data_IF_215819496319
#
_entry.id   IF_215819496319
#
_cell.length_a   1.000
_cell.length_b   1.000
_cell.length_c   1.000
_cell.angle_alpha   90.00
_cell.angle_beta   90.00
_cell.angle_gamma   90.00
#
_symmetry.space_group_name_H-M   'P 1'
#
loop_
_entity.id
_entity.type
_entity.pdbx_description
1 polymer ?
#
# COMPACT_ATOMS: atom_id res chain seq x y z
N UNK A 1 9.57 3.18 10.33
CA UNK A 1 9.11 4.04 9.89
C UNK A 1 8.64 5.00 9.57
N UNK A 2 7.76 6.28 9.55
CA UNK A 2 7.55 7.51 9.47
C UNK A 2 5.96 7.78 9.60
N UNK A 3 5.22 6.17 9.93
CA UNK A 3 3.96 6.58 10.69
C UNK A 3 4.00 6.87 11.99
N UNK A 4 3.29 8.34 12.27
CA UNK A 4 3.12 8.58 13.37
C UNK A 4 2.16 8.33 14.28
N UNK A 5 0.99 7.54 13.52
CA UNK A 5 -0.23 6.45 14.02
C UNK A 5 0.44 5.65 15.50
N UNK A 6 1.73 5.09 15.45
CA UNK A 6 2.30 4.33 16.31
C UNK A 6 3.42 5.51 17.57
N UNK A 7 3.11 6.78 17.62
CA UNK A 7 3.70 7.67 18.27
C UNK A 7 2.98 8.16 19.27
N UNK A 8 2.54 8.11 20.53
CA UNK A 8 1.71 8.96 21.11
C UNK A 8 2.50 10.18 21.85
N UNK A 9 2.29 11.05 20.66
CA UNK A 9 3.53 12.22 20.77
C UNK A 9 2.86 13.39 22.32
N UNK A 10 1.59 13.42 21.98
CA UNK A 10 0.56 14.08 23.15
C UNK A 10 1.51 13.75 25.04
N UNK A 11 0.97 11.89 24.71
CA UNK A 11 1.75 11.80 25.91
C UNK A 11 3.11 12.25 26.07
N UNK A 12 4.14 11.60 25.36
CA UNK A 12 5.57 11.66 25.22
C UNK A 12 6.03 13.47 25.31
N UNK A 13 4.88 14.46 25.10
CA UNK A 13 5.40 16.11 25.63
C UNK A 13 5.00 15.63 26.81
N UNK A 14 3.58 14.86 27.51
CA UNK A 14 3.77 15.18 29.00
C UNK A 14 4.32 14.48 29.76
N UNK A 15 4.86 13.45 29.63
CA UNK A 15 6.26 12.95 30.45
C UNK A 15 7.75 13.55 30.09
N UNK A 16 7.36 14.69 28.87
CA UNK A 16 9.17 15.35 28.74
C UNK A 16 9.65 14.03 28.10
N UNK A 17 9.36 13.31 27.29
CA UNK A 17 10.06 12.29 26.56
C UNK A 17 10.52 13.05 25.45
N UNK A 18 11.76 12.81 24.82
CA UNK A 18 11.99 13.45 23.64
C UNK A 18 11.77 13.00 22.31
N UNK A 19 11.29 12.75 21.24
CA UNK A 19 11.03 12.21 19.97
C UNK A 19 11.37 12.26 18.92
N UNK A 20 12.18 11.94 18.26
CA UNK A 20 13.03 11.93 17.05
C UNK A 20 12.35 11.50 15.42
N UNK A 21 11.93 11.81 14.26
CA UNK A 21 11.97 11.63 13.67
C UNK A 21 13.26 10.90 12.80
N UNK A 22 12.74 10.19 11.76
CA UNK A 22 14.25 10.02 10.51
C UNK A 22 14.56 11.40 10.11
N UNK A 23 16.00 11.93 9.50
CA UNK A 23 15.71 13.09 8.64
C UNK A 23 15.18 12.89 7.14
N UNK A 24 15.20 14.20 6.46
CA UNK A 24 14.78 14.08 5.40
C UNK A 24 14.85 13.28 4.55
N UNK A 25 16.32 13.32 4.61
CA UNK A 25 17.15 12.41 3.61
C UNK A 25 16.42 10.74 3.66
N UNK A 26 16.68 10.48 4.90
CA UNK A 26 16.58 9.20 5.08
C UNK A 26 14.73 8.67 5.41
N UNK A 27 13.80 9.94 4.82
CA UNK A 27 12.11 10.25 4.90
C UNK A 27 12.37 9.62 3.57
N UNK A 28 12.94 10.38 2.44
CA UNK A 28 12.84 10.09 0.86
C UNK A 28 13.24 9.11 0.74
N UNK A 29 14.46 8.08 1.35
CA UNK A 29 14.94 6.80 0.68
C UNK A 29 13.16 5.62 0.72
N UNK A 30 12.54 5.79 2.22
CA UNK A 30 11.05 5.38 2.96
C UNK A 30 10.48 5.61 1.85
N UNK A 31 9.90 6.77 1.06
CA UNK A 31 8.99 7.18 0.07
C UNK A 31 9.57 6.23 -1.26
N UNK A 32 10.41 6.69 -1.92
CA UNK A 32 11.20 5.90 -2.75
C UNK A 32 11.04 4.21 -2.82
N UNK A 33 11.37 3.41 -1.95
CA UNK A 33 11.58 2.33 -1.32
C UNK A 33 10.19 1.46 -1.46
N UNK A 34 9.23 2.12 -0.35
CA UNK A 34 7.86 2.25 -0.45
C UNK A 34 7.08 2.33 -1.92
N UNK A 35 7.36 3.28 -2.68
CA UNK A 35 6.66 3.32 -4.35
C UNK A 35 7.48 2.47 -5.31
N UNK A 36 8.75 2.09 -4.86
CA UNK A 36 8.99 1.06 -5.83
C UNK A 36 8.34 -0.65 -5.72
N UNK A 37 8.61 -0.69 -4.28
CA UNK A 37 7.93 -2.05 -3.89
C UNK A 37 6.61 -2.26 -3.92
N UNK A 38 6.06 -0.73 -3.94
CA UNK A 38 4.23 -1.11 -4.10
C UNK A 38 4.21 -1.03 -5.68
N UNK A 39 5.40 -0.68 -6.60
CA UNK A 39 5.05 -0.84 -8.46
C UNK A 39 5.16 -2.69 -8.57
N UNK A 40 6.23 -3.10 -7.89
CA UNK A 40 6.80 -4.47 -7.79
C UNK A 40 5.40 -4.98 -7.54
N UNK A 41 4.59 -5.09 -6.39
CA UNK A 41 3.15 -5.86 -6.34
C UNK A 41 2.36 -5.61 -7.52
N UNK A 42 2.29 -4.47 -7.87
CA UNK A 42 1.39 -4.02 -9.29
C UNK A 42 1.53 -4.86 -10.24
N UNK A 43 3.05 -5.15 -10.62
CA UNK A 43 3.05 -5.88 -11.63
C UNK A 43 3.14 -7.22 -11.12
N UNK A 44 3.21 -7.59 -10.15
CA UNK A 44 3.08 -8.64 -10.01
C UNK A 44 1.27 -9.40 -10.00
N UNK A 45 0.82 -8.12 -9.41
CA UNK A 45 -1.00 -8.97 -9.78
C UNK A 45 -0.84 -8.64 -11.61
N UNK A 46 -0.76 -7.99 -12.36
CA UNK A 46 -0.87 -7.73 -13.35
C UNK A 46 -0.08 -8.84 -14.09
N UNK A 47 0.68 -9.24 -13.16
CA UNK A 47 1.25 -10.46 -14.10
C UNK A 47 1.23 -11.88 -13.73
N UNK A 48 -0.08 -12.16 -12.76
CA UNK A 48 -0.13 -13.21 -11.87
C UNK A 48 -0.25 -14.23 -12.78
N UNK A 49 -0.85 -14.13 -14.10
CA UNK A 49 -1.65 -15.33 -15.27
C UNK A 49 -0.18 -15.54 -15.77
N UNK A 50 0.42 -16.41 -15.76
CA UNK A 50 1.92 -16.62 -16.92
C UNK A 50 1.93 -17.15 -17.85
N UNK A 51 0.45 -18.74 -17.79
CA UNK A 51 0.61 -19.64 -18.13
C UNK A 51 0.44 -21.26 -17.44
N UNK A 52 0.71 -22.16 -18.12
CA UNK A 52 1.05 -23.84 -17.42
C UNK A 52 2.76 -23.76 -17.99
N UNK A 53 3.11 -24.06 -17.30
CA UNK A 53 5.25 -24.78 -17.08
C UNK A 53 4.91 -26.42 -17.36
N UNK A 54 3.78 -26.80 -16.70
CA UNK A 54 4.04 -28.48 -17.00
C UNK A 54 3.58 -28.95 -18.93
N UNK A 55 3.01 -27.99 -19.32
CA UNK A 55 2.20 -28.37 -20.94
C UNK A 55 2.85 -26.89 -21.55
N UNK A 56 3.75 -25.87 -21.17
CA UNK A 56 4.45 -25.21 -21.99
C UNK A 56 3.32 -24.08 -22.28
N UNK A 57 2.30 -24.03 -21.62
CA UNK A 57 1.18 -23.08 -22.57
C UNK A 57 1.61 -21.68 -22.14
N UNK A 58 1.20 -20.68 -22.80
CA UNK A 58 1.23 -19.30 -22.97
C UNK A 58 -0.18 -18.92 -22.46
N UNK A 59 -0.44 -18.39 -20.85
CA UNK A 59 -1.90 -17.22 -20.90
C UNK A 59 -2.12 -16.41 -22.24
N UNK A 60 -2.82 -16.43 -22.77
CA UNK A 60 -3.27 -14.76 -23.07
C UNK A 60 -3.92 -13.62 -22.45
N UNK A 61 -3.07 -12.94 -22.69
CA UNK A 61 -3.48 -11.54 -21.80
C UNK A 61 -3.22 -10.28 -21.98
N UNK A 62 -4.17 -9.50 -21.97
CA UNK A 62 -4.22 -8.21 -22.36
C UNK A 62 -2.48 -7.45 -22.56
N UNK A 63 -2.12 -6.32 -23.21
CA UNK A 63 -0.98 -5.36 -22.91
C UNK A 63 -1.19 -5.12 -21.42
N UNK A 64 -0.11 -4.58 -21.23
CA UNK A 64 -0.09 -4.00 -19.64
C UNK A 64 -0.39 -1.98 -20.37
N UNK A 65 -0.54 -1.76 -21.35
CA UNK A 65 -0.42 -0.34 -21.91
C UNK A 65 -2.29 -0.31 -21.81
N UNK A 66 -2.90 -1.31 -22.34
CA UNK A 66 -4.48 -1.47 -22.11
C UNK A 66 -5.16 -1.86 -20.51
N UNK A 67 -4.10 -2.11 -19.91
CA UNK A 67 -4.53 -1.75 -18.13
C UNK A 67 -4.81 -0.25 -17.56
N UNK A 68 -5.53 -0.32 -16.67
CA UNK A 68 -5.75 0.89 -15.90
C UNK A 68 -5.43 0.38 -14.38
N UNK A 69 -4.80 1.88 -13.88
CA UNK A 69 -4.61 1.88 -12.26
C UNK A 69 -5.08 3.13 -11.81
N UNK A 70 -5.37 2.60 -10.64
CA UNK A 70 -6.04 4.09 -9.84
C UNK A 70 -5.41 3.99 -8.90
N UNK A 71 -4.87 5.11 -8.47
CA UNK A 71 -3.70 5.71 -7.22
C UNK A 71 -5.14 6.19 -6.33
N UNK A 72 -5.30 5.86 -5.03
CA UNK A 72 -5.94 6.39 -3.95
C UNK A 72 -4.86 7.05 -2.95
N UNK A 73 -5.43 8.41 -2.87
CA UNK A 73 -3.80 9.10 -2.15
C UNK A 73 -3.09 9.53 -2.80
N UNK A 74 -2.85 10.82 -3.27
CA UNK A 74 -1.91 11.59 -3.91
C UNK A 74 -0.50 12.60 -2.75
N UNK A 75 -0.22 11.78 -2.11
CA UNK A 75 0.93 11.81 -0.83
C UNK A 75 2.22 11.55 -1.43
N UNK A 76 3.03 11.30 -0.73
CA UNK A 76 4.61 11.07 -1.14
C UNK A 76 4.72 9.75 -1.57
N UNK A 77 4.48 9.36 -1.26
CA UNK A 77 4.43 7.65 -1.97
C UNK A 77 2.50 7.52 -2.91
N UNK A 78 2.12 8.14 -3.39
CA UNK A 78 1.20 7.68 -4.15
C UNK A 78 1.25 8.33 -5.26
N UNK A 79 1.84 9.92 -5.57
CA UNK A 79 2.32 10.67 -6.43
C UNK A 79 3.05 10.05 -7.08
N UNK A 80 4.26 9.43 -6.11
CA UNK A 80 5.71 8.59 -6.88
C UNK A 80 5.30 7.57 -7.52
N UNK A 81 4.06 6.20 -6.88
CA UNK A 81 3.75 5.17 -7.53
C UNK A 81 2.98 5.68 -8.88
N UNK A 82 1.79 6.67 -8.89
CA UNK A 82 1.34 7.30 -10.21
C UNK A 82 2.17 7.62 -11.10
N UNK A 83 3.69 8.41 -10.77
CA UNK A 83 4.62 8.88 -11.96
C UNK A 83 4.77 7.58 -12.50
N UNK A 84 5.52 6.45 -11.64
CA UNK A 84 6.22 5.54 -12.22
C UNK A 84 5.52 4.67 -13.48
N UNK A 85 4.35 4.19 -12.83
CA UNK A 85 3.01 3.16 -13.50
C UNK A 85 2.85 3.83 -14.75
N UNK A 86 2.54 5.74 -14.97
CA UNK A 86 2.41 6.10 -16.14
C UNK A 86 3.18 5.64 -17.79
N UNK A 87 4.65 5.60 -17.20
CA UNK A 87 5.08 4.30 -18.19
C UNK A 87 4.75 3.22 -18.84
N UNK A 88 3.61 2.35 -18.03
CA UNK A 88 2.94 0.78 -18.50
C UNK A 88 1.51 1.21 -18.55
N UNK A 89 1.13 1.92 -18.14
CA UNK A 89 -0.43 1.88 -17.53
C UNK A 89 -0.98 3.19 -17.72
N UNK A 90 -2.52 3.38 -17.74
CA UNK A 90 -3.19 4.39 -18.05
C UNK A 90 -3.54 4.50 -16.37
N UNK A 91 -2.95 5.43 -15.87
CA UNK A 91 -3.17 5.62 -14.41
C UNK A 91 -4.34 6.91 -14.21
N UNK A 92 -5.04 7.04 -13.39
CA UNK A 92 -5.86 7.43 -12.82
C UNK A 92 -5.72 7.87 -11.24
N UNK A 93 -5.88 9.11 -10.81
CA UNK A 93 -5.90 9.37 -9.34
C UNK A 93 -6.90 9.67 -9.03
N UNK A 94 -6.71 10.02 -7.23
CA UNK A 94 -8.40 9.93 -6.44
C UNK A 94 -7.72 10.32 -5.20
N UNK A 95 -7.94 11.98 -4.68
CA UNK A 95 -7.52 11.77 -3.27
C UNK A 95 -8.37 13.16 -2.82
N UNK A 96 -8.91 12.17 -1.75
CA UNK A 96 -10.27 12.86 -0.85
C UNK A 96 -10.33 14.56 -0.68
N UNK A 97 -9.16 14.64 -0.46
CA UNK A 97 -8.96 16.48 -0.41
C UNK A 97 -8.53 17.46 -1.08
N UNK A 98 -9.25 16.72 -2.48
CA UNK A 98 -9.09 17.13 -3.96
C UNK A 98 -10.15 17.00 -4.99
N UNK A 99 -10.62 15.18 -5.08
CA UNK A 99 -11.92 15.25 -5.22
C UNK A 99 -13.16 14.93 -5.15
N UNK A 100 -14.57 15.05 -5.60
CA UNK A 100 -15.31 14.98 -4.91
C UNK A 100 -15.80 13.30 -4.92
N UNK A 101 -16.48 12.89 -4.14
CA UNK A 101 -16.94 11.04 -3.67
C UNK A 101 -17.13 10.62 -4.73
N UNK A 102 -18.73 11.50 -5.57
CA UNK A 102 -19.17 10.80 -6.73
C UNK A 102 -18.16 10.26 -7.86
N UNK A 103 -17.16 10.68 -8.17
CA UNK A 103 -16.24 10.22 -8.96
C UNK A 103 -15.32 9.41 -8.83
N UNK A 104 -15.10 8.50 -7.62
CA UNK A 104 -14.90 7.58 -7.13
C UNK A 104 -14.98 6.10 -7.59
N UNK A 105 -16.83 5.98 -7.40
CA UNK A 105 -17.27 5.11 -8.09
C UNK A 105 -16.86 4.93 -9.30
N UNK A 106 -17.12 5.77 -10.20
CA UNK A 106 -16.49 6.17 -11.78
C UNK A 106 -15.34 5.52 -12.16
N UNK A 107 -13.97 5.41 -11.38
CA UNK A 107 -12.94 5.21 -11.52
C UNK A 107 -12.46 4.08 -10.83
N UNK A 108 -13.22 3.41 -9.40
CA UNK A 108 -13.31 2.17 -9.21
C UNK A 108 -13.70 1.29 -10.68
N UNK A 109 -15.31 1.19 -10.95
CA UNK A 109 -15.54 0.21 -11.80
C UNK A 109 -14.17 -0.06 -13.21
N UNK A 110 -13.82 1.03 -13.55
CA UNK A 110 -13.05 0.69 -14.57
C UNK A 110 -11.38 0.25 -14.22
N UNK A 111 -11.27 0.42 -12.94
CA UNK A 111 -9.77 0.39 -12.80
C UNK A 111 -8.97 -1.92 -12.76
N UNK A 112 -8.35 -1.82 -13.29
CA UNK A 112 -7.58 -2.88 -13.38
C UNK A 112 -7.10 -3.04 -11.95
N UNK A 113 -6.10 -2.21 -11.52
CA UNK A 113 -5.96 -2.15 -10.32
C UNK A 113 -6.03 -1.19 -9.54
N UNK A 114 -6.32 -0.93 -8.40
CA UNK A 114 -6.31 -0.39 -7.21
C UNK A 114 -5.18 -0.35 -6.08
N UNK A 115 -5.08 1.19 -6.01
CA UNK A 115 -3.60 1.12 -4.94
C UNK A 115 -3.72 1.86 -3.97
N UNK A 116 -3.58 1.65 -2.80
CA UNK A 116 -4.28 2.42 -1.61
C UNK A 116 -2.81 3.29 -0.87
N UNK A 117 -2.67 4.77 -0.87
CA UNK A 117 -1.63 5.28 0.04
C UNK A 117 -2.33 6.57 0.36
N UNK A 118 -3.66 6.47 1.14
CA UNK A 118 -3.91 7.33 1.89
C UNK A 118 -3.72 7.02 4.01
N UNK A 119 -3.39 8.00 5.12
CA UNK A 119 -3.38 7.25 6.11
C UNK A 119 -4.25 6.96 6.75
N UNK A 120 -4.06 6.34 8.01
CA UNK A 120 -4.73 5.84 9.14
C UNK A 120 -5.25 6.54 10.04
N UNK A 121 -6.38 7.07 9.90
CA UNK A 121 -7.26 8.16 10.89
C UNK A 121 -8.62 7.76 10.73
N UNK A 122 -9.41 8.46 11.79
CA UNK A 122 -11.22 7.54 12.23
C UNK A 122 -11.46 7.49 11.09
N UNK A 123 -11.04 9.04 9.91
CA UNK A 123 -12.40 8.74 8.95
C UNK A 123 -11.75 8.20 7.89
N UNK A 124 -11.00 7.63 7.53
CA UNK A 124 -10.38 6.48 6.66
C UNK A 124 -10.38 5.10 6.99
N UNK A 125 -10.45 4.53 8.42
CA UNK A 125 -10.90 3.44 8.80
C UNK A 125 -11.96 2.81 8.17
N UNK A 126 -11.87 1.35 7.45
CA UNK A 126 -12.63 0.72 6.74
C UNK A 126 -12.77 1.84 5.27
N UNK A 127 -12.03 2.79 4.73
CA UNK A 127 -11.99 3.40 3.95
C UNK A 127 -12.71 2.58 2.53
N UNK A 128 -12.16 1.39 2.16
CA UNK A 128 -12.31 0.06 0.97
C UNK A 128 -13.46 -0.67 1.88
N UNK A 129 -14.56 -0.09 1.97
CA UNK A 129 -15.73 -1.45 2.97
C UNK A 129 -16.40 -1.77 1.12
N UNK A 130 -17.34 -2.83 2.66
CA UNK A 130 -18.33 -3.49 1.04
C UNK A 130 -18.53 -2.62 -0.12
N UNK A 131 -19.56 -1.38 0.44
CA UNK A 131 -19.81 -0.92 -0.81
C UNK A 131 -18.69 -0.26 -2.03
N UNK A 132 -17.38 -0.31 -1.53
CA UNK A 132 -16.46 0.20 -2.54
C UNK A 132 -15.91 -1.01 -2.97
N UNK A 133 -15.94 -1.90 -2.32
CA UNK A 133 -15.01 -3.47 -3.03
C UNK A 133 -15.61 -3.71 -4.06
N UNK A 134 -17.40 -3.47 -3.31
CA UNK A 134 -18.61 -4.00 -4.57
C UNK A 134 -18.60 -3.47 -5.97
N UNK A 135 -18.06 -2.13 -5.80
CA UNK A 135 -17.76 -1.54 -6.96
C UNK A 135 -16.81 -1.20 -7.96
N UNK A 136 -15.45 -2.07 -7.21
CA UNK A 136 -14.26 -2.69 -8.63
C UNK A 136 -15.05 -3.23 -9.18
N UNK A 137 -14.01 -3.47 -10.67
CA UNK A 137 -14.16 -4.41 -11.69
C UNK A 137 -13.90 -5.69 -11.21
N UNK A 138 -14.90 -6.80 -11.88
CA UNK A 138 -14.45 -8.06 -11.82
C UNK A 138 -12.93 -8.26 -12.62
N UNK A 139 -12.63 -9.09 -12.15
CA UNK A 139 -11.00 -9.73 -11.93
C UNK A 139 -9.76 -8.64 -11.88
N UNK A 140 -10.53 -7.53 -11.16
CA UNK A 140 -9.50 -6.37 -11.00
C UNK A 140 -8.64 -7.02 -9.58
N UNK A 141 -7.60 -5.87 -8.74
CA UNK A 141 -6.55 -6.13 -8.21
C UNK A 141 -6.41 -4.87 -7.03
N UNK A 142 -6.45 -5.40 -6.40
CA UNK A 142 -6.14 -4.30 -4.91
C UNK A 142 -4.73 -4.67 -4.60
N UNK A 143 -3.93 -3.38 -4.02
CA UNK A 143 -2.45 -3.06 -3.38
C UNK A 143 -2.88 -2.30 -2.68
N UNK A 144 -2.46 -2.87 -1.05
CA UNK A 144 -1.80 -2.28 -0.04
C UNK A 144 -0.74 -2.17 0.79
N UNK A 145 -0.19 -0.99 0.64
CA UNK A 145 1.26 -1.10 1.40
C UNK A 145 0.81 0.81 2.51
N UNK A 146 0.13 0.56 2.25
CA UNK A 146 -0.10 1.97 3.43
C UNK A 146 -0.72 1.41 4.81
N UNK A 147 -1.77 0.92 5.13
CA UNK A 147 -2.27 0.26 6.13
C UNK A 147 -3.12 -0.75 6.03
N UNK A 148 -3.44 -1.74 6.93
CA UNK A 148 -4.22 -2.72 6.78
C UNK A 148 -5.64 -2.41 7.17
N UNK A 149 -5.68 -1.70 8.49
CA UNK A 149 -7.48 -0.74 8.55
C UNK A 149 -7.56 -0.07 7.85
N UNK A 150 -6.86 0.42 6.78
CA UNK A 150 -7.81 1.23 5.53
C UNK A 150 -9.17 0.06 4.96
N UNK A 151 -9.08 -1.00 5.27
CA UNK A 151 -10.01 -1.99 4.26
C UNK A 151 -10.76 -2.93 5.17
N UNK A 152 -11.94 -3.04 5.24
CA UNK A 152 -12.51 -3.75 5.52
C UNK A 152 -12.37 -5.16 5.42
N UNK A 153 -11.88 -6.14 6.02
CA UNK A 153 -11.14 -7.34 6.42
C UNK A 153 -12.58 -8.06 5.97
N UNK A 154 -13.62 -8.65 6.40
CA UNK A 154 -14.69 -8.78 6.10
C UNK A 154 -15.06 -8.69 4.65
N UNK A 155 -15.29 -7.54 4.46
CA UNK A 155 -15.73 -6.97 3.17
C UNK A 155 -14.74 -7.82 1.74
N UNK A 156 -13.58 -7.52 1.96
CA UNK A 156 -12.36 -8.17 1.19
C UNK A 156 -12.18 -9.44 1.20
N UNK A 157 -12.53 -10.35 2.42
CA UNK A 157 -12.67 -11.87 2.26
C UNK A 157 -13.61 -12.36 1.82
N UNK A 158 -15.03 -11.83 1.32
CA UNK A 158 -15.86 -11.69 0.61
C UNK A 158 -15.67 -12.04 -0.67
N UNK A 159 -14.76 -10.85 -1.27
CA UNK A 159 -14.63 -10.70 -2.70
C UNK A 159 -13.85 -11.37 -3.22
N UNK A 160 -12.77 -11.60 -2.39
CA UNK A 160 -11.57 -12.81 -2.60
C UNK A 160 -12.16 -13.84 -3.10
N UNK A 161 -12.68 -14.51 -1.75
CA UNK A 161 -13.56 -16.44 -1.81
C UNK A 161 -14.09 -16.36 -2.50
N UNK A 162 -15.01 -15.39 -2.83
CA UNK A 162 -16.16 -15.46 -4.70
C UNK A 162 -15.10 -15.41 -5.76
N UNK A 163 -13.60 -15.15 -5.49
CA UNK A 163 -12.89 -14.93 -6.77
C UNK A 163 -13.27 -13.60 -8.26
N UNK A 164 -14.03 -12.65 -7.06
CA UNK A 164 -14.24 -11.86 -7.80
C UNK A 164 -13.01 -10.86 -8.55
N UNK A 165 -12.28 -10.43 -7.41
CA UNK A 165 -11.00 -9.67 -6.93
C UNK A 165 -10.38 -10.77 -6.24
N UNK A 166 -8.35 -9.82 -6.92
CA UNK A 166 -7.45 -10.32 -5.77
C UNK A 166 -6.67 -9.34 -4.94
N UNK A 167 -5.54 -9.33 -3.97
CA UNK A 167 -5.71 -8.39 -3.91
C UNK A 167 -3.37 -9.00 -3.26
N UNK A 168 -3.05 -7.85 -3.19
CA UNK A 168 -1.27 -7.56 -2.48
C UNK A 168 -1.34 -6.71 -1.67
N UNK A 169 -1.15 -7.23 -0.10
CA UNK A 169 -0.57 -6.29 0.65
C UNK A 169 0.36 -6.62 1.51
N UNK A 170 1.37 -5.68 1.67
CA UNK A 170 2.15 -5.52 3.04
C UNK A 170 2.00 -5.44 4.26
N UNK A 171 1.18 -5.20 4.48
CA UNK A 171 0.13 -4.39 6.07
C UNK A 171 -1.14 -5.22 6.26
N UNK A 172 -0.80 -5.15 7.26
CA UNK A 172 -2.32 -6.28 7.76
C UNK A 172 -2.90 -5.01 9.13
N UNK A 173 -4.25 -6.03 9.30
CA UNK A 173 -4.88 -5.36 10.72
C UNK A 173 -4.03 -5.10 12.16
N UNK A 174 -3.16 -6.27 11.95
CA UNK A 174 -2.85 -7.17 13.24
C UNK A 174 -1.18 -7.81 12.63
N UNK A 175 -0.29 -7.27 13.27
CA UNK A 175 1.02 -7.97 12.85
C UNK A 175 1.45 -8.47 13.98
N UNK A 176 2.20 -9.79 13.54
CA UNK A 176 1.77 -10.41 12.49
C UNK A 176 0.58 -11.02 12.09
N UNK A 177 0.12 -11.37 10.98
CA UNK A 177 -0.92 -11.27 10.47
C UNK A 177 -1.16 -12.95 10.20
N UNK A 178 -2.51 -13.61 10.90
CA UNK A 178 -3.12 -14.98 11.33
C UNK A 178 -4.48 -15.09 10.73
N UNK A 179 -4.66 -13.86 10.17
CA UNK A 179 -6.45 -13.92 10.03
C UNK A 179 -6.89 -14.77 8.49
N UNK A 180 -8.21 -14.73 8.26
CA UNK A 180 -8.86 -15.61 7.51
C UNK A 180 -8.27 -15.56 6.10
N UNK A 181 -7.70 -14.14 5.60
CA UNK A 181 -7.30 -14.09 4.25
C UNK A 181 -5.64 -15.24 3.76
N UNK A 182 -5.01 -15.08 5.13
CA UNK A 182 -3.95 -16.26 4.93
C UNK A 182 -4.60 -17.70 3.95
N UNK A 183 -5.32 -18.26 4.11
CA UNK A 183 -5.87 -19.51 2.99
C UNK A 183 -5.60 -18.90 1.38
N UNK A 184 -5.84 -17.72 0.99
CA UNK A 184 -5.34 -17.08 0.03
C UNK A 184 -4.06 -17.27 -0.85
N UNK A 185 -3.64 -17.49 0.22
CA UNK A 185 -2.09 -17.16 -0.13
C UNK A 185 -1.68 -18.13 -1.26
N UNK A 186 -0.47 -18.10 -1.99
CA UNK A 186 0.45 -16.57 -2.88
C UNK A 186 -1.13 -16.40 -3.93
N UNK A 187 -1.77 -16.87 -4.21
CA UNK A 187 -2.49 -16.88 -5.68
C UNK A 187 -3.64 -15.48 -5.58
N UNK A 188 -4.33 -15.76 -4.41
CA UNK A 188 -5.92 -14.86 -4.57
C UNK A 188 -5.19 -13.61 -3.90
N UNK A 189 -4.51 -13.92 -2.84
CA UNK A 189 -3.75 -12.90 -1.78
C UNK A 189 -2.41 -12.86 -1.60
N UNK A 190 -1.87 -11.90 -2.03
CA UNK A 190 0.03 -12.31 -1.51
C UNK A 190 0.06 -11.29 -0.84
N UNK A 191 1.31 -11.85 0.33
CA UNK A 191 1.57 -11.33 1.48
C UNK A 191 2.76 -10.87 1.56
N UNK A 192 3.76 -10.06 2.56
CA UNK A 192 4.34 -9.46 2.37
C UNK A 192 4.63 -8.95 3.93
N UNK A 193 5.90 -9.20 4.79
CA UNK A 193 5.59 -9.02 5.98
C UNK A 193 6.04 -7.81 6.63
N UNK A 194 5.38 -6.74 6.12
CA UNK A 194 5.64 -5.23 6.15
C UNK A 194 7.13 -4.68 5.53
N UNK A 195 7.38 -5.11 4.38
CA UNK A 195 8.88 -4.68 4.22
C UNK A 195 9.12 -3.62 3.20
N UNK A 196 8.06 -3.39 2.73
CA UNK A 196 7.91 -1.69 1.50
C UNK A 196 8.93 -1.15 1.56
N UNK A 197 9.03 -0.34 3.09
CA UNK A 197 10.05 0.17 3.35
C UNK A 197 11.52 0.22 3.66
N UNK A 198 11.66 -1.51 3.74
CA UNK A 198 12.99 -1.66 4.31
C UNK A 198 14.26 -1.82 3.44
N UNK A 199 15.15 -1.27 3.99
CA UNK A 199 16.23 -0.81 3.11
C UNK A 199 17.25 -1.24 3.41
N UNK A 200 18.92 -1.21 3.67
CA UNK A 200 19.79 -1.02 3.89
C UNK A 200 20.04 0.68 5.01
N UNK A 201 19.90 1.43 3.54
CA UNK A 201 20.67 2.76 3.65
C UNK A 201 19.05 3.28 4.59
N UNK A 202 17.88 2.87 4.83
CA UNK A 202 16.62 3.30 6.06
C UNK A 202 17.42 2.96 7.22
N UNK A 203 17.86 1.40 7.42
CA UNK A 203 18.19 0.94 8.65
C UNK A 203 20.02 2.16 8.89
N UNK A 204 20.45 2.13 8.31
CA UNK A 204 21.69 3.31 8.17
C UNK A 204 21.34 4.98 8.92
N UNK A 205 20.06 5.19 7.69
CA UNK A 205 19.47 6.66 8.54
C UNK A 205 18.76 6.16 9.54
N UNK A 206 18.50 5.60 10.30
CA UNK A 206 18.25 5.22 11.24
C UNK A 206 19.40 5.26 12.60
N UNK A 207 20.20 4.50 12.21
CA UNK A 207 21.44 4.71 13.14
C UNK A 207 21.99 6.44 12.83
N UNK A 208 22.29 6.32 12.44
CA UNK A 208 23.05 7.81 12.22
C UNK A 208 21.60 9.05 13.24
N UNK A 209 20.70 8.81 13.16
CA UNK A 209 19.57 9.60 13.78
C UNK A 209 19.73 9.18 15.25
N UNK A 210 19.84 8.34 15.38
CA UNK A 210 19.92 7.48 17.13
C UNK A 210 21.30 7.97 17.86
N UNK A 211 22.33 7.86 16.53
CA UNK A 211 23.86 8.46 17.33
C UNK A 211 23.75 9.90 17.44
N UNK A 212 23.02 10.75 16.57
CA UNK A 212 22.67 12.18 17.12
C UNK A 212 22.01 12.27 18.37
N UNK A 213 20.98 11.68 17.98
CA UNK A 213 20.50 11.58 19.77
C UNK A 213 20.70 11.54 21.00
N UNK A 214 22.10 10.66 20.87
CA UNK A 214 22.63 10.32 22.32
C UNK A 214 23.97 11.60 22.35
N UNK A 215 24.47 12.00 21.42
CA UNK A 215 25.28 13.30 21.64
C UNK A 215 24.05 14.57 22.01
N UNK A 216 23.26 14.65 21.29
CA UNK A 216 22.22 15.79 21.82
C UNK A 216 22.13 15.60 23.09
N UNK A 217 21.92 14.38 23.62
CA UNK A 217 21.83 13.95 25.32
C UNK A 217 22.84 14.32 26.28
N UNK A 218 24.24 13.79 25.41
CA UNK A 218 25.40 14.03 26.28
C UNK A 218 25.45 15.33 26.22
N UNK A 219 25.28 16.31 25.76
CA UNK A 219 25.67 18.17 25.57
C UNK A 219 24.66 18.47 26.65
N UNK A 220 23.57 18.24 27.19
CA UNK A 220 22.84 18.88 28.11
C UNK A 220 22.84 18.46 29.48
#
# INVERSE_FOLDING_TARGET
>A
GIGKDNVPEVEAIKKKILVRYPSKKTTNIIFNETAAYTCNLIFKMMYRNTGKIDTWLKSDRNNLSNKSLLVIGTGNIGSRVASLMKSFMDVSTFDILKNKNEELRSLLSKADCVSLHIPKNSSNESFMNHEKLSMMKDNSSLVNTARGQIVDEDALYHEISSGRITAAFDVFWNEPYYGKLKQFYPDSFFMSPHIASTCSEFLEGCREGLEKLIKDLDDN
#
